data_IF_414318743628
#
_entry.id   IF_414318743628
#
_cell.length_a   1.000
_cell.length_b   1.000
_cell.length_c   1.000
_cell.angle_alpha   90.00
_cell.angle_beta   90.00
_cell.angle_gamma   90.00
#
_symmetry.space_group_name_H-M   'P 1'
#
loop_
_entity.id
_entity.type
_entity.pdbx_description
1 polymer ?
#
# COMPACT_ATOMS: atom_id res chain seq x y z
N UNK A 1 42.36 -14.94 32.52
CA UNK A 1 40.83 -15.01 32.28
C UNK A 1 40.88 -13.98 31.07
N UNK A 2 39.42 -14.28 30.17
CA UNK A 2 38.78 -13.83 29.19
C UNK A 2 38.95 -14.66 27.50
N UNK A 3 38.25 -15.49 27.49
CA UNK A 3 38.05 -15.81 26.19
C UNK A 3 36.34 -15.95 26.05
N UNK A 4 36.17 -14.98 25.71
CA UNK A 4 34.73 -14.55 25.36
C UNK A 4 34.84 -13.26 24.50
N UNK A 5 34.84 -13.15 23.31
CA UNK A 5 34.75 -12.12 22.34
C UNK A 5 35.01 -12.77 20.62
N UNK A 6 34.22 -13.60 20.04
CA UNK A 6 34.37 -13.80 18.64
C UNK A 6 33.54 -14.69 18.12
N UNK A 7 32.16 -14.51 19.50
CA UNK A 7 30.98 -14.63 18.22
C UNK A 7 29.67 -14.11 18.00
N UNK A 8 30.15 -12.45 18.16
CA UNK A 8 29.09 -11.59 17.54
C UNK A 8 28.54 -11.11 16.04
N UNK A 9 29.16 -11.98 15.05
CA UNK A 9 28.90 -11.40 13.77
C UNK A 9 27.84 -12.65 13.05
N UNK A 10 27.93 -13.79 13.81
CA UNK A 10 26.36 -14.64 13.25
C UNK A 10 25.23 -14.90 13.48
N UNK A 11 24.48 -13.96 14.24
CA UNK A 11 23.47 -13.58 14.97
C UNK A 11 22.80 -12.74 14.33
N UNK A 12 23.57 -11.82 13.24
CA UNK A 12 22.85 -10.70 12.25
C UNK A 12 22.29 -11.43 11.22
N UNK A 13 22.81 -12.30 10.75
CA UNK A 13 21.90 -12.70 9.78
C UNK A 13 20.71 -13.80 9.03
N UNK A 14 20.15 -13.77 11.19
CA UNK A 14 18.74 -14.53 11.00
C UNK A 14 17.61 -13.70 10.91
N UNK A 15 17.81 -12.05 11.27
CA UNK A 15 16.52 -11.44 10.73
C UNK A 15 16.39 -10.76 9.58
N UNK A 16 17.10 -11.22 8.68
CA UNK A 16 16.02 -11.14 7.17
C UNK A 16 14.87 -11.32 6.78
N UNK A 17 13.92 -11.10 7.84
CA UNK A 17 12.02 -11.31 7.76
C UNK A 17 11.50 -10.90 6.21
N UNK A 18 12.21 -11.09 5.25
CA UNK A 18 11.47 -10.45 3.92
C UNK A 18 12.65 -11.40 2.61
N UNK A 19 12.89 -12.30 2.45
CA UNK A 19 13.25 -13.16 1.60
C UNK A 19 14.22 -12.05 0.26
N UNK A 20 14.94 -11.80 0.32
CA UNK A 20 15.98 -10.80 -0.58
C UNK A 20 15.55 -11.75 -1.87
N UNK A 21 15.97 -13.11 -1.57
CA UNK A 21 15.91 -14.13 -3.07
C UNK A 21 14.35 -13.90 -3.55
N UNK A 22 12.75 -13.77 -3.05
CA UNK A 22 11.88 -13.87 -3.89
C UNK A 22 11.80 -12.51 -4.45
N UNK A 23 12.34 -11.45 -3.98
CA UNK A 23 12.20 -10.26 -4.85
C UNK A 23 13.51 -9.85 -5.65
N UNK A 24 14.51 -10.77 -5.68
CA UNK A 24 15.27 -10.87 -7.07
C UNK A 24 14.20 -11.65 -8.43
N UNK A 25 14.06 -13.07 -7.54
CA UNK A 25 13.10 -13.37 -8.82
C UNK A 25 11.97 -12.95 -9.35
N UNK A 26 11.58 -12.39 -8.34
CA UNK A 26 10.27 -11.44 -8.82
C UNK A 26 10.54 -10.29 -10.22
N UNK A 27 11.67 -9.61 -9.51
CA UNK A 27 11.88 -8.66 -10.31
C UNK A 27 12.15 -9.23 -11.55
N UNK A 28 13.42 -10.49 -12.00
CA UNK A 28 13.41 -10.69 -13.83
C UNK A 28 11.76 -11.39 -14.05
N UNK A 29 11.14 -11.79 -13.20
CA UNK A 29 9.62 -12.02 -13.82
C UNK A 29 9.28 -11.04 -14.21
N UNK A 30 9.18 -10.11 -13.25
CA UNK A 30 8.36 -8.54 -14.14
C UNK A 30 9.13 -8.35 -15.57
N UNK A 31 10.24 -8.02 -15.42
CA UNK A 31 11.25 -7.82 -16.77
C UNK A 31 9.97 -8.55 -17.98
N UNK A 32 10.11 -10.05 -17.62
CA UNK A 32 9.73 -10.52 -18.71
C UNK A 32 8.34 -11.06 -19.12
N UNK A 33 7.86 -11.00 -17.95
CA UNK A 33 6.25 -10.87 -18.20
C UNK A 33 5.55 -9.33 -18.62
N UNK A 34 6.40 -8.03 -18.57
CA UNK A 34 5.98 -6.88 -19.29
C UNK A 34 6.23 -6.86 -20.39
N UNK A 35 7.18 -7.62 -21.06
CA UNK A 35 7.40 -7.90 -22.55
C UNK A 35 5.99 -8.80 -23.17
N UNK A 36 5.54 -9.72 -22.28
CA UNK A 36 4.75 -10.64 -22.99
C UNK A 36 3.49 -10.07 -22.76
N UNK A 37 3.02 -9.30 -21.62
CA UNK A 37 2.09 -8.78 -21.47
C UNK A 37 1.96 -7.34 -20.90
N UNK A 38 2.48 -6.63 -22.27
CA UNK A 38 2.61 -4.94 -21.92
C UNK A 38 0.84 -4.47 -20.92
N UNK A 39 1.47 -3.00 -20.74
CA UNK A 39 0.07 -2.03 -20.05
C UNK A 39 -0.57 -1.96 -21.18
N UNK A 40 -1.86 -1.92 -20.90
CA UNK A 40 -2.67 -1.37 -21.55
C UNK A 40 -3.34 -0.72 -20.81
N UNK A 41 -3.13 1.13 -20.70
CA UNK A 41 -3.83 1.85 -19.55
C UNK A 41 -5.12 2.28 -20.57
N UNK A 42 -6.06 2.31 -19.63
CA UNK A 42 -7.54 2.51 -20.18
C UNK A 42 -7.51 3.48 -19.26
N UNK A 43 -7.98 4.87 -19.52
CA UNK A 43 -9.01 5.85 -18.72
C UNK A 43 -10.16 5.47 -18.29
N UNK A 44 -10.40 5.73 -17.26
CA UNK A 44 -11.83 5.67 -16.45
C UNK A 44 -12.27 6.55 -15.29
N UNK A 45 -13.54 6.88 -15.66
CA UNK A 45 -14.07 7.33 -14.53
C UNK A 45 -14.41 6.80 -13.32
N UNK A 46 -13.63 6.77 -12.14
CA UNK A 46 -13.97 6.54 -11.05
C UNK A 46 -14.53 7.79 -9.87
N UNK A 47 -15.51 7.30 -9.29
CA UNK A 47 -15.82 8.02 -7.81
C UNK A 47 -15.05 8.21 -6.94
N UNK A 48 -14.55 9.13 -6.40
CA UNK A 48 -13.77 9.42 -5.17
C UNK A 48 -14.85 10.28 -4.08
N UNK A 49 -13.90 10.11 -2.93
CA UNK A 49 -14.79 10.66 -1.85
C UNK A 49 -14.14 11.27 -1.10
N UNK A 50 -14.95 13.02 -0.96
CA UNK A 50 -14.07 13.87 0.31
C UNK A 50 -14.70 14.41 1.12
N UNK A 51 -14.08 14.50 2.22
CA UNK A 51 -15.05 15.17 3.30
C UNK A 51 -15.03 16.57 3.67
N UNK A 52 -16.03 17.05 3.63
CA UNK A 52 -16.69 18.65 3.91
C UNK A 52 -17.60 18.59 5.09
N UNK A 53 -17.00 19.94 6.13
CA UNK A 53 -18.02 20.44 6.99
C UNK A 53 -18.81 21.14 6.52
N UNK A 54 -20.29 20.56 6.49
CA UNK A 54 -21.43 21.38 6.21
C UNK A 54 -22.15 21.83 7.56
N UNK A 55 -22.32 23.27 7.02
CA UNK A 55 -23.34 23.68 8.55
C UNK A 55 -24.46 22.58 8.82
N UNK A 56 -25.26 22.63 10.01
CA UNK A 56 -26.22 21.65 10.21
C UNK A 56 -27.97 22.48 10.62
N UNK A 57 -27.04 23.84 10.25
CA UNK A 57 -28.33 25.09 10.81
C UNK A 57 -28.80 24.98 12.06
N UNK A 58 -28.39 24.40 12.71
CA UNK A 58 -28.77 24.56 14.52
C UNK A 58 -26.89 25.14 14.92
N UNK A 59 -27.15 26.00 16.16
CA UNK A 59 -26.39 26.20 16.65
C UNK A 59 -26.27 26.58 18.15
N UNK A 60 -25.00 26.04 18.70
CA UNK A 60 -24.64 25.45 20.12
C UNK A 60 -24.33 26.93 20.54
N UNK A 61 -24.79 27.04 22.02
CA UNK A 61 -24.51 28.98 23.33
C UNK A 61 -23.19 28.66 23.58
N UNK A 62 -22.37 29.08 23.61
CA UNK A 62 -21.13 29.06 24.75
C UNK A 62 -20.92 30.43 25.22
N UNK A 63 -20.39 30.30 26.55
CA UNK A 63 -19.75 31.63 27.10
C UNK A 63 -18.10 32.15 26.56
N UNK A 64 -18.38 33.01 26.18
CA UNK A 64 -17.14 33.84 26.16
C UNK A 64 -15.90 34.04 26.68
N UNK A 65 -15.28 34.38 26.43
CA UNK A 65 -14.03 34.80 27.89
C UNK A 65 -14.71 36.46 28.59
N UNK A 66 -15.88 36.90 28.56
CA UNK A 66 -16.38 38.00 29.34
C UNK A 66 -17.67 37.57 29.95
N UNK A 67 -18.60 36.40 29.43
CA UNK A 67 -19.04 35.26 30.00
C UNK A 67 -20.53 35.76 29.31
N UNK A 68 -19.96 36.31 28.05
CA UNK A 68 -21.27 36.68 27.49
C UNK A 68 -21.89 34.93 26.71
N UNK A 69 -23.24 35.31 26.53
CA UNK A 69 -23.47 33.64 25.48
C UNK A 69 -23.43 34.29 24.01
N UNK A 70 -22.22 33.61 23.69
CA UNK A 70 -22.28 33.77 21.73
C UNK A 70 -22.71 32.03 20.59
N UNK A 71 -23.53 32.38 19.80
CA UNK A 71 -24.08 31.38 19.15
C UNK A 71 -22.95 31.29 18.60
N UNK A 72 -22.49 29.43 18.14
CA UNK A 72 -21.12 28.70 17.30
C UNK A 72 -22.21 27.96 16.83
N UNK A 73 -21.92 27.93 15.24
CA UNK A 73 -22.65 26.88 14.22
C UNK A 73 -22.55 25.77 14.40
N UNK A 74 -23.24 24.50 14.38
CA UNK A 74 -22.95 23.46 14.38
C UNK A 74 -22.60 22.72 12.72
N UNK A 75 -21.30 21.68 12.83
CA UNK A 75 -21.20 21.27 11.43
C UNK A 75 -21.43 20.05 11.71
N UNK A 76 -21.34 19.31 10.36
CA UNK A 76 -21.52 17.62 10.40
C UNK A 76 -20.92 17.54 9.25
N UNK A 77 -19.73 16.23 9.13
CA UNK A 77 -19.01 15.79 8.24
C UNK A 77 -20.18 15.29 7.46
N UNK A 78 -19.74 15.92 5.86
CA UNK A 78 -20.61 15.03 4.96
C UNK A 78 -19.55 14.59 3.92
N UNK A 79 -19.82 12.76 3.24
CA UNK A 79 -19.03 12.78 1.95
C UNK A 79 -19.71 12.82 1.10
N UNK A 80 -18.76 13.10 0.35
CA UNK A 80 -19.18 14.08 -1.03
C UNK A 80 -18.69 13.50 -2.16
N UNK A 81 -19.18 13.13 -3.13
CA UNK A 81 -18.67 12.32 -4.42
C UNK A 81 -18.25 13.32 -5.32
N UNK A 82 -17.09 12.96 -5.78
CA UNK A 82 -16.60 13.87 -6.93
C UNK A 82 -16.05 12.98 -7.85
N UNK A 83 -16.40 13.20 -9.35
CA UNK A 83 -15.66 12.05 -10.44
C UNK A 83 -14.34 12.46 -10.41
N UNK A 84 -13.53 11.16 -10.81
CA UNK A 84 -11.79 11.05 -11.01
C UNK A 84 -11.53 10.61 -12.15
N UNK A 85 -10.69 10.94 -13.22
CA UNK A 85 -10.25 10.39 -14.42
C UNK A 85 -9.24 9.57 -13.96
N UNK A 86 -8.97 8.28 -14.37
CA UNK A 86 -7.76 7.74 -13.46
C UNK A 86 -7.30 6.42 -14.55
N UNK A 87 -6.41 6.45 -14.79
CA UNK A 87 -5.58 5.03 -15.66
C UNK A 87 -5.09 3.68 -15.24
N UNK A 88 -5.97 3.05 -15.66
CA UNK A 88 -6.17 1.64 -15.19
C UNK A 88 -5.72 0.74 -15.83
N UNK A 89 -4.28 0.12 -15.44
CA UNK A 89 -3.90 -1.12 -16.60
C UNK A 89 -5.05 -2.52 -16.63
N UNK A 90 -5.06 -2.46 -17.78
CA UNK A 90 -6.12 -3.71 -17.96
C UNK A 90 -5.73 -5.32 -17.81
N UNK A 91 -4.35 -5.21 -18.14
CA UNK A 91 -3.27 -6.39 -17.97
C UNK A 91 -2.60 -7.05 -17.04
N UNK A 92 -3.14 -5.51 -15.60
CA UNK A 92 -2.18 -5.51 -14.34
C UNK A 92 -2.26 -7.11 -13.77
N UNK A 93 -3.81 -7.64 -13.10
CA UNK A 93 -3.63 -8.51 -12.30
C UNK A 93 -4.00 -9.71 -13.71
N UNK A 94 -3.41 -9.72 -14.58
CA UNK A 94 -2.89 -11.25 -15.51
C UNK A 94 -2.06 -11.08 -15.48
N UNK A 95 -0.92 -9.67 -15.50
CA UNK A 95 0.46 -10.07 -15.47
C UNK A 95 0.84 -10.09 -14.38
N UNK A 96 0.12 -9.81 -13.24
CA UNK A 96 0.68 -9.72 -11.51
C UNK A 96 0.77 -11.42 -11.61
N UNK A 97 -0.45 -11.93 -11.72
CA UNK A 97 -0.67 -13.16 -11.51
C UNK A 97 0.58 -14.19 -12.44
N UNK A 98 1.15 -13.65 -13.62
CA UNK A 98 2.19 -14.82 -14.65
C UNK A 98 3.32 -14.34 -13.40
N UNK A 99 3.97 -13.26 -13.15
CA UNK A 99 4.88 -12.86 -12.26
C UNK A 99 5.23 -13.37 -11.27
N UNK A 100 3.75 -13.56 -10.16
CA UNK A 100 4.02 -14.65 -9.14
C UNK A 100 4.10 -15.80 -8.85
N UNK A 101 3.73 -16.13 -10.34
CA UNK A 101 3.83 -17.70 -10.02
C UNK A 101 4.91 -18.22 -10.47
N UNK A 102 5.45 -17.33 -11.79
CA UNK A 102 7.47 -17.18 -12.42
C UNK A 102 7.88 -17.02 -11.07
N UNK A 103 7.73 -16.20 -10.28
CA UNK A 103 8.88 -15.97 -8.84
C UNK A 103 8.51 -17.09 -8.15
N UNK A 104 7.41 -17.84 -7.40
CA UNK A 104 7.47 -18.87 -6.81
C UNK A 104 7.69 -20.03 -7.21
N UNK A 105 7.56 -20.72 -8.78
CA UNK A 105 8.09 -21.58 -9.56
C UNK A 105 9.87 -21.66 -9.22
N UNK A 106 10.39 -20.79 -9.77
CA UNK A 106 11.46 -19.91 -9.68
C UNK A 106 12.18 -20.26 -7.93
N UNK A 107 11.96 -19.97 -7.11
CA UNK A 107 12.13 -20.18 -5.86
C UNK A 107 11.95 -21.91 -5.84
N UNK A 108 11.04 -22.23 -5.82
CA UNK A 108 10.73 -23.56 -6.02
C UNK A 108 11.77 -24.34 -6.32
N UNK A 109 12.19 -24.23 -7.49
CA UNK A 109 13.39 -24.72 -8.10
C UNK A 109 14.96 -24.39 -7.29
N UNK A 110 15.19 -23.73 -6.96
CA UNK A 110 16.30 -23.02 -6.44
C UNK A 110 16.46 -23.26 -4.73
N UNK A 111 15.55 -23.16 -3.87
CA UNK A 111 15.41 -23.02 -3.00
C UNK A 111 14.75 -24.67 -2.02
N UNK A 112 13.76 -24.62 -2.84
CA UNK A 112 12.98 -25.99 -2.94
C UNK A 112 11.85 -25.59 -1.84
N UNK A 113 11.02 -24.45 -1.47
CA UNK A 113 10.44 -23.71 -1.23
C UNK A 113 9.87 -22.51 -2.17
N UNK A 114 8.66 -21.75 -2.05
CA UNK A 114 8.16 -20.96 -3.15
C UNK A 114 8.39 -19.68 -2.36
N UNK A 115 8.85 -19.89 -1.30
CA UNK A 115 9.38 -18.39 -0.88
C UNK A 115 10.83 -17.76 -0.97
N UNK A 116 11.37 -18.58 -1.24
CA UNK A 116 13.20 -18.75 -1.41
C UNK A 116 13.48 -18.32 -0.10
N UNK A 117 13.12 -18.62 0.92
CA UNK A 117 14.25 -18.98 1.98
C UNK A 117 15.52 -19.94 2.31
#
# INVERSE_FOLDING_TARGET
>A
MKKFLLLTPLVLALNACGTIGYEAEKSYCTALWIEKIPEISQQRITTHYRYELQPTGEFTHELDQNGNSVAVPNYKRVRIPYPVIESVDLNAKRRNSHITACAKRACQAKFGNPTCE
#
